data_IF_186171918550
#
_entry.id   IF_186171918550
#
_cell.length_a   1.000
_cell.length_b   1.000
_cell.length_c   1.000
_cell.angle_alpha   90.00
_cell.angle_beta   90.00
_cell.angle_gamma   90.00
#
_symmetry.space_group_name_H-M   'P 1'
#
loop_
_entity.id
_entity.type
_entity.pdbx_description
1 polymer ?
#
# COMPACT_ATOMS: atom_id res chain seq x y z
N UNK A 1 -61.58 -34.51 -8.62
CA UNK A 1 -60.92 -35.45 -7.24
C UNK A 1 -59.39 -35.98 -8.49
N UNK A 2 -59.48 -36.31 -9.40
CA UNK A 2 -58.42 -37.00 -9.87
C UNK A 2 -57.24 -35.61 -10.64
N UNK A 3 -57.72 -34.20 -10.50
CA UNK A 3 -56.62 -33.45 -10.17
C UNK A 3 -56.07 -32.59 -9.15
N UNK A 4 -56.88 -33.09 -8.08
CA UNK A 4 -56.25 -32.93 -6.67
C UNK A 4 -55.27 -33.62 -6.34
N UNK A 5 -54.84 -34.58 -6.38
CA UNK A 5 -54.46 -35.91 -6.11
C UNK A 5 -53.18 -35.74 -7.45
N UNK A 6 -53.14 -35.27 -8.30
CA UNK A 6 -52.11 -35.00 -9.56
C UNK A 6 -51.83 -33.69 -8.69
N UNK A 7 -52.01 -32.71 -8.11
CA UNK A 7 -51.22 -31.86 -8.04
C UNK A 7 -50.46 -31.88 -6.23
N UNK A 8 -51.21 -32.26 -5.61
CA UNK A 8 -50.37 -33.00 -4.53
C UNK A 8 -49.36 -33.94 -5.20
N UNK A 9 -49.49 -34.94 -5.57
CA UNK A 9 -47.87 -35.19 -6.49
C UNK A 9 -46.77 -34.74 -6.98
N UNK A 10 -47.40 -33.79 -7.99
CA UNK A 10 -46.37 -32.55 -7.87
C UNK A 10 -45.92 -31.93 -7.28
N UNK A 11 -46.15 -31.16 -6.47
CA UNK A 11 -45.93 -30.92 -5.38
C UNK A 11 -45.01 -31.67 -3.93
N UNK A 12 -45.17 -32.53 -4.00
CA UNK A 12 -44.41 -33.98 -3.45
C UNK A 12 -43.41 -33.88 -4.49
N UNK A 13 -43.44 -33.69 -5.46
CA UNK A 13 -41.89 -34.25 -6.18
C UNK A 13 -41.05 -32.63 -6.09
N UNK A 14 -42.05 -31.72 -5.84
CA UNK A 14 -40.99 -30.30 -5.98
C UNK A 14 -40.94 -29.82 -4.84
N UNK A 15 -41.27 -30.39 -3.33
CA UNK A 15 -40.59 -30.23 -2.15
C UNK A 15 -39.73 -30.96 -2.22
N UNK A 16 -38.84 -32.74 -2.69
CA UNK A 16 -37.92 -33.33 -2.65
C UNK A 16 -37.21 -32.65 -3.62
N UNK A 17 -37.34 -32.31 -4.52
CA UNK A 17 -36.17 -31.53 -5.34
C UNK A 17 -35.87 -29.88 -4.39
N UNK A 18 -36.58 -29.44 -4.27
CA UNK A 18 -35.85 -27.95 -3.52
C UNK A 18 -35.56 -28.25 -2.22
N UNK A 19 -35.44 -29.63 -1.43
CA UNK A 19 -34.31 -30.08 -0.55
C UNK A 19 -33.55 -30.55 -1.05
N UNK A 20 -33.39 -31.19 -2.01
CA UNK A 20 -32.04 -31.68 -2.68
C UNK A 20 -31.17 -30.62 -3.19
N UNK A 21 -31.88 -29.54 -4.01
CA UNK A 21 -31.37 -28.22 -4.56
C UNK A 21 -30.63 -26.99 -3.40
N UNK A 22 -31.37 -27.18 -2.47
CA UNK A 22 -30.99 -26.59 -1.41
C UNK A 22 -29.83 -26.62 -0.48
N UNK A 23 -29.41 -28.76 -0.65
CA UNK A 23 -28.38 -28.75 0.04
C UNK A 23 -27.35 -28.90 -0.84
N UNK A 24 -27.67 -29.05 -2.46
CA UNK A 24 -26.45 -28.78 -2.98
C UNK A 24 -25.89 -27.20 -3.46
N UNK A 25 -26.82 -26.00 -2.87
CA UNK A 25 -26.01 -24.90 -2.80
C UNK A 25 -25.85 -24.52 -1.86
N UNK A 26 -25.70 -25.41 -0.13
CA UNK A 26 -24.22 -25.39 0.65
C UNK A 26 -23.11 -25.87 0.26
N UNK A 27 -22.91 -27.29 -0.68
CA UNK A 27 -22.07 -27.50 -0.88
C UNK A 27 -21.23 -26.58 -1.89
N UNK A 28 -21.92 -26.18 -3.04
CA UNK A 28 -21.67 -25.10 -3.77
C UNK A 28 -20.88 -24.19 -2.95
N UNK A 29 -21.63 -23.42 -1.83
CA UNK A 29 -21.16 -22.17 -1.06
C UNK A 29 -19.65 -22.64 -0.64
N UNK A 30 -20.10 -23.89 -0.04
CA UNK A 30 -18.33 -24.54 0.71
C UNK A 30 -17.23 -24.74 -0.26
N UNK A 31 -17.77 -25.20 -1.48
CA UNK A 31 -16.26 -24.78 -2.44
C UNK A 31 -15.49 -23.58 -3.11
N UNK A 32 -16.68 -23.06 -3.02
CA UNK A 32 -16.53 -21.48 -3.21
C UNK A 32 -15.40 -20.95 -1.96
N UNK A 33 -15.84 -21.22 -0.55
CA UNK A 33 -15.24 -21.22 0.69
C UNK A 33 -13.67 -21.49 0.50
N UNK A 34 -13.78 -22.78 0.09
CA UNK A 34 -12.49 -23.75 0.28
C UNK A 34 -11.81 -23.29 -1.17
N UNK A 35 -11.97 -22.69 -2.16
CA UNK A 35 -11.52 -22.08 -3.25
C UNK A 35 -10.99 -20.68 -2.62
N UNK A 36 -11.76 -19.63 -1.77
CA UNK A 36 -11.21 -18.39 -0.99
C UNK A 36 -10.19 -18.58 -0.23
N UNK A 37 -10.49 -19.60 0.42
CA UNK A 37 -9.01 -20.14 1.15
C UNK A 37 -7.96 -20.46 0.52
N UNK A 38 -7.74 -21.09 -0.07
CA UNK A 38 -6.89 -21.95 -1.02
C UNK A 38 -5.89 -21.18 -2.39
N UNK A 39 -6.73 -20.65 -3.17
CA UNK A 39 -6.69 -19.83 -4.43
C UNK A 39 -6.02 -18.19 -4.28
N UNK A 40 -6.61 -17.66 -3.49
CA UNK A 40 -6.83 -16.10 -3.37
C UNK A 40 -5.84 -15.54 -2.31
N UNK A 41 -4.45 -16.46 -2.01
CA UNK A 41 -3.52 -15.74 -1.33
C UNK A 41 -2.61 -14.50 -1.66
N UNK A 42 -2.34 -14.54 -3.18
CA UNK A 42 -1.98 -13.17 -4.21
C UNK A 42 -2.75 -11.59 -3.95
N UNK A 43 -1.76 -10.65 -3.74
CA UNK A 43 -2.31 -9.39 -3.22
C UNK A 43 -1.93 -8.44 -4.74
N UNK A 44 -1.49 -8.93 -5.74
CA UNK A 44 -1.00 -7.78 -6.98
C UNK A 44 0.47 -7.61 -6.59
N UNK A 45 0.87 -7.65 -7.37
CA UNK A 45 2.58 -6.97 -8.03
C UNK A 45 2.85 -5.35 -7.69
N UNK A 46 1.67 -4.82 -8.15
CA UNK A 46 1.77 -3.31 -8.55
C UNK A 46 0.31 -2.47 -8.34
N UNK A 47 -0.08 -1.62 -8.49
CA UNK A 47 -1.41 -0.58 -7.80
C UNK A 47 -2.48 -1.41 -9.38
N UNK A 48 -2.39 -1.57 -10.22
CA UNK A 48 -2.82 -2.15 -11.43
C UNK A 48 -3.53 -3.28 -11.62
N UNK A 49 -2.51 -4.44 -11.09
CA UNK A 49 -3.10 -5.83 -11.29
C UNK A 49 -3.68 -5.49 -9.74
N UNK A 50 -3.50 -4.95 -8.98
CA UNK A 50 -4.32 -5.28 -7.27
C UNK A 50 -5.59 -4.71 -7.55
N UNK A 51 -5.89 -3.71 -8.28
CA UNK A 51 -6.90 -3.26 -8.90
C UNK A 51 -7.87 -4.13 -9.59
N UNK A 52 -7.14 -5.03 -10.57
CA UNK A 52 -7.98 -6.06 -10.99
C UNK A 52 -8.42 -7.59 -10.54
N UNK A 53 -7.47 -7.65 -9.14
CA UNK A 53 -7.46 -8.87 -8.47
C UNK A 53 -9.09 -8.32 -7.89
N UNK A 54 -9.10 -7.03 -7.01
CA UNK A 54 -9.95 -6.17 -6.55
C UNK A 54 -11.63 -6.16 -7.44
N UNK A 55 -11.59 -6.23 -8.75
CA UNK A 55 -12.99 -6.36 -9.24
C UNK A 55 -13.37 -7.73 -9.88
N UNK A 56 -11.86 -8.47 -9.84
CA UNK A 56 -12.32 -10.04 -9.65
C UNK A 56 -13.03 -10.56 -8.23
N UNK A 57 -12.27 -10.45 -7.25
CA UNK A 57 -12.94 -10.50 -6.47
C UNK A 57 -14.31 -10.10 -6.04
N UNK A 58 -14.93 -8.76 -6.15
CA UNK A 58 -16.15 -8.35 -6.26
C UNK A 58 -17.45 -9.66 -7.39
N UNK A 59 -16.31 -9.85 -7.98
CA UNK A 59 -17.56 -10.75 -8.86
C UNK A 59 -17.94 -12.07 -8.44
N UNK A 60 -16.15 -12.50 -7.74
CA UNK A 60 -16.47 -13.62 -7.20
C UNK A 60 -17.55 -13.74 -5.46
N UNK A 61 -17.43 -12.66 -4.92
CA UNK A 61 -18.44 -12.62 -3.76
C UNK A 61 -20.11 -12.23 -4.61
N UNK A 62 -20.36 -11.71 -5.70
CA UNK A 62 -21.46 -11.47 -6.00
C UNK A 62 -22.12 -13.02 -6.45
N UNK A 63 -20.94 -14.24 -7.33
CA UNK A 63 -21.39 -15.44 -7.45
C UNK A 63 -21.56 -16.28 -5.56
N UNK A 64 -20.92 -16.04 -4.87
CA UNK A 64 -21.50 -16.69 -3.74
C UNK A 64 -22.96 -15.80 -2.58
N UNK A 65 -22.79 -14.83 -3.11
CA UNK A 65 -24.43 -14.19 -2.37
C UNK A 65 -25.28 -14.63 -2.98
N UNK A 66 -24.96 -14.87 -4.62
CA UNK A 66 -26.36 -15.72 -5.28
C UNK A 66 -26.38 -16.94 -4.97
N UNK A 67 -25.25 -17.96 -5.21
CA UNK A 67 -25.82 -18.89 -4.43
C UNK A 67 -26.25 -18.77 -3.07
N UNK A 68 -25.70 -18.21 -2.00
CA UNK A 68 -26.82 -18.15 -0.79
C UNK A 68 -27.92 -17.73 -0.69
N UNK A 69 -28.68 -16.96 -1.57
CA UNK A 69 -29.79 -16.46 -1.96
C UNK A 69 -30.76 -17.26 -2.92
N UNK A 70 -30.36 -17.98 -3.91
CA UNK A 70 -30.45 -19.33 -4.30
C UNK A 70 -31.08 -20.52 -3.14
N UNK A 71 -30.36 -20.87 -2.45
CA UNK A 71 -30.43 -21.90 -1.04
C UNK A 71 -31.42 -21.05 -0.67
N UNK A 72 -31.63 -20.32 -0.27
CA UNK A 72 -32.53 -19.54 1.08
C UNK A 72 -34.14 -19.70 0.42
N UNK A 73 -34.57 -19.25 -1.05
CA UNK A 73 -35.62 -19.48 -1.13
C UNK A 73 -35.81 -20.44 -1.93
N UNK A 74 -35.21 -21.24 -2.06
CA UNK A 74 -35.13 -22.97 -2.00
C UNK A 74 -36.01 -23.32 -0.95
N UNK A 75 -35.15 -23.31 0.01
CA UNK A 75 -35.74 -23.23 1.61
C UNK A 75 -37.12 -22.81 2.39
N UNK A 76 -37.08 -21.23 1.86
CA UNK A 76 -38.72 -21.17 1.90
C UNK A 76 -39.77 -21.43 1.02
N UNK A 77 -39.28 -21.89 -0.16
CA UNK A 77 -40.16 -22.58 -1.33
C UNK A 77 -40.18 -24.10 -0.61
N UNK A 78 -39.92 -24.77 0.18
CA UNK A 78 -40.04 -25.85 0.70
C UNK A 78 -40.95 -25.84 2.14
N UNK A 79 -40.92 -24.38 2.77
CA UNK A 79 -41.74 -23.69 3.45
C UNK A 79 -43.53 -24.22 3.27
N UNK A 80 -43.76 -23.26 1.93
CA UNK A 80 -44.88 -22.93 1.39
C UNK A 80 -45.32 -23.73 1.20
N UNK A 81 -44.36 -25.24 0.32
CA UNK A 81 -45.33 -26.86 -0.27
C UNK A 81 -45.14 -27.92 0.82
N UNK A 82 -44.29 -27.64 2.23
CA UNK A 82 -45.43 -28.34 3.53
C UNK A 82 -46.79 -27.79 3.95
N UNK A 83 -46.66 -26.58 4.12
CA UNK A 83 -47.94 -25.87 4.88
C UNK A 83 -49.14 -26.07 3.44
N UNK A 84 -48.90 -26.06 2.09
CA UNK A 84 -49.84 -26.70 1.63
C UNK A 84 -49.97 -27.98 1.79
N UNK A 85 -49.15 -28.87 1.54
CA UNK A 85 -49.34 -30.04 1.94
C UNK A 85 -50.04 -30.82 3.04
N UNK A 86 -49.64 -30.16 4.12
CA UNK A 86 -50.27 -29.92 5.66
C UNK A 86 -48.85 -31.12 5.78
N UNK A 87 -47.70 -31.07 6.05
CA UNK A 87 -46.89 -31.90 6.38
C UNK A 87 -46.17 -31.43 7.65
N UNK A 88 -46.37 -31.98 7.99
CA UNK A 88 -45.40 -32.20 10.10
C UNK A 88 -44.21 -31.89 10.55
N UNK A 89 -43.36 -32.83 9.60
CA UNK A 89 -41.98 -33.28 9.31
C UNK A 89 -41.27 -32.11 7.73
N UNK A 90 -39.93 -31.63 8.04
CA UNK A 90 -39.28 -31.12 7.29
C UNK A 90 -37.84 -32.17 7.28
N UNK A 91 -37.59 -32.33 6.24
CA UNK A 91 -36.62 -33.27 6.26
C UNK A 91 -35.42 -32.26 6.18
N UNK A 92 -35.24 -31.20 5.42
CA UNK A 92 -34.07 -29.85 5.56
C UNK A 92 -34.14 -28.98 7.01
N UNK A 93 -34.80 -29.59 8.14
CA UNK A 93 -34.26 -28.90 9.14
C UNK A 93 -33.09 -28.11 9.68
N UNK A 94 -32.08 -28.80 9.48
CA UNK A 94 -30.98 -28.38 9.32
C UNK A 94 -29.96 -28.09 8.21
N UNK A 95 -30.34 -28.07 7.28
CA UNK A 95 -30.15 -27.39 5.94
C UNK A 95 -29.77 -25.80 5.88
N UNK A 96 -30.99 -24.78 6.78
CA UNK A 96 -30.37 -23.57 6.96
C UNK A 96 -29.82 -23.52 7.66
N UNK A 97 -29.46 -24.28 9.14
CA UNK A 97 -28.08 -23.67 9.75
C UNK A 97 -27.08 -23.67 9.03
N UNK A 98 -26.75 -24.74 7.99
CA UNK A 98 -25.66 -25.32 7.77
C UNK A 98 -25.30 -24.12 6.31
N UNK A 99 -26.45 -23.78 5.53
CA UNK A 99 -26.37 -22.79 4.52
C UNK A 99 -25.67 -21.59 5.64
N UNK A 100 -26.40 -21.13 6.53
CA UNK A 100 -25.82 -20.01 6.70
C UNK A 100 -24.43 -19.44 7.82
N UNK A 101 -24.06 -21.19 8.13
CA UNK A 101 -23.06 -21.37 8.91
C UNK A 101 -21.66 -20.88 8.00
N UNK A 102 -21.93 -21.88 6.88
CA UNK A 102 -20.88 -21.70 5.17
C UNK A 102 -20.84 -19.97 4.57
N UNK A 103 -22.07 -19.58 4.88
CA UNK A 103 -22.33 -18.36 4.52
C UNK A 103 -21.51 -17.44 5.36
N UNK A 104 -21.56 -17.48 6.67
CA UNK A 104 -20.52 -16.25 8.07
C UNK A 104 -19.00 -16.74 7.47
N UNK A 105 -19.13 -17.90 7.34
CA UNK A 105 -17.45 -18.27 6.95
C UNK A 105 -17.22 -17.36 5.77
N UNK A 106 -17.54 -17.82 4.63
CA UNK A 106 -17.34 -16.77 3.16
C UNK A 106 -17.26 -15.96 3.37
N UNK A 107 -18.30 -14.83 4.18
CA UNK A 107 -18.42 -13.17 4.50
C UNK A 107 -17.27 -12.89 5.13
N UNK A 108 -16.95 -13.33 6.08
CA UNK A 108 -15.69 -13.18 6.99
C UNK A 108 -14.35 -13.58 6.41
N UNK A 109 -14.18 -14.28 5.23
CA UNK A 109 -13.31 -14.56 4.88
C UNK A 109 -12.97 -13.50 3.48
N UNK A 110 -14.16 -13.56 2.68
CA UNK A 110 -14.54 -12.19 1.78
C UNK A 110 -14.04 -10.93 2.30
N UNK A 111 -14.27 -10.62 3.66
CA UNK A 111 -13.89 -9.05 4.04
C UNK A 111 -12.62 -9.14 4.62
N UNK A 112 -11.99 -10.15 4.78
CA UNK A 112 -10.62 -10.10 5.29
C UNK A 112 -9.25 -9.76 4.16
N UNK A 113 -9.88 -10.80 2.88
CA UNK A 113 -9.64 -10.94 1.77
C UNK A 113 -9.40 -9.66 0.70
N UNK A 114 -10.75 -8.88 1.37
CA UNK A 114 -11.16 -7.33 0.57
C UNK A 114 -9.99 -6.41 1.06
N UNK A 115 -9.92 -6.69 2.52
CA UNK A 115 -9.23 -5.76 3.28
C UNK A 115 -7.80 -5.82 2.92
N UNK A 116 -6.99 -7.37 2.93
CA UNK A 116 -5.75 -7.17 2.69
C UNK A 116 -5.59 -6.56 1.32
N UNK A 117 -6.37 -6.77 0.48
CA UNK A 117 -5.88 -5.86 -1.05
C UNK A 117 -6.33 -4.49 -1.29
N UNK A 118 -7.07 -4.10 -0.44
CA UNK A 118 -6.65 -2.47 -0.26
C UNK A 118 -5.78 -1.98 0.15
N UNK A 119 -5.50 -2.67 1.50
CA UNK A 119 -3.81 -2.31 2.43
C UNK A 119 -2.91 -2.41 0.68
N UNK A 120 -3.10 -3.55 0.31
CA UNK A 120 -1.68 -3.45 -0.62
C UNK A 120 -2.19 -2.77 -1.86
N UNK A 121 -3.23 -2.11 -2.37
CA UNK A 121 -3.55 -1.47 -3.19
C UNK A 121 -2.79 0.16 -2.93
N UNK A 122 -2.93 0.74 -1.71
CA UNK A 122 -2.80 1.51 -0.78
C UNK A 122 -1.66 1.70 -0.76
N UNK A 123 -0.53 0.66 -0.54
CA UNK A 123 0.80 0.58 -0.35
C UNK A 123 1.50 0.66 -1.66
N UNK A 124 0.81 -0.03 -3.20
CA UNK A 124 1.50 0.55 -4.21
C UNK A 124 1.40 1.80 -4.65
N UNK A 125 -0.19 1.94 -4.63
CA UNK A 125 -0.27 3.31 -4.98
C UNK A 125 0.54 4.93 -4.23
N UNK A 126 0.80 4.64 -2.92
CA UNK A 126 1.88 5.52 -2.27
C UNK A 126 3.69 4.79 -2.78
N UNK A 127 3.61 3.86 -3.08
CA UNK A 127 5.01 3.31 -3.18
C UNK A 127 5.55 3.64 -4.86
N UNK A 128 4.34 4.17 -6.24
CA UNK A 128 4.08 4.22 -7.35
C UNK A 128 4.29 6.34 -7.25
N UNK A 129 4.09 6.85 -6.62
CA UNK A 129 3.88 8.37 -6.58
C UNK A 129 5.48 8.36 -7.35
N UNK A 130 5.95 9.03 -8.68
CA UNK A 130 7.12 9.22 -8.87
C UNK A 130 6.58 10.77 -9.65
N UNK A 131 7.52 12.30 -8.98
CA UNK A 131 7.95 13.09 -9.67
C UNK A 131 6.84 13.51 -10.77
N UNK A 132 5.85 14.48 -10.70
CA UNK A 132 5.97 16.10 -11.33
C UNK A 132 7.33 16.53 -11.67
N UNK A 133 7.66 16.31 -13.13
CA UNK A 133 9.17 17.29 -13.08
C UNK A 133 8.53 18.83 -13.48
N UNK A 134 8.90 19.64 -12.12
CA UNK A 134 8.27 20.75 -12.26
C UNK A 134 9.57 21.28 -12.12
N UNK A 135 10.09 21.94 -13.28
CA UNK A 135 11.43 22.23 -13.86
C UNK A 135 11.92 23.86 -12.51
N UNK A 136 11.99 24.25 -11.83
CA UNK A 136 12.80 25.24 -10.89
C UNK A 136 13.84 25.13 -10.54
N UNK A 137 14.45 25.15 -10.00
CA UNK A 137 16.16 24.87 -9.38
C UNK A 137 15.94 25.34 -8.27
N UNK A 138 14.86 26.27 -7.68
CA UNK A 138 14.52 26.93 -6.08
C UNK A 138 14.16 26.19 -5.30
N UNK A 139 13.01 24.74 -6.22
CA UNK A 139 12.57 24.01 -4.87
C UNK A 139 12.95 23.19 -4.28
N UNK A 140 14.37 22.38 -4.59
CA UNK A 140 15.07 21.37 -4.16
C UNK A 140 15.41 20.85 -3.05
N UNK A 141 15.13 21.45 -1.95
CA UNK A 141 14.93 21.60 -0.57
C UNK A 141 13.98 21.46 0.07
N UNK A 142 13.22 21.79 -0.26
CA UNK A 142 11.23 21.71 0.32
C UNK A 142 10.92 20.28 -0.76
N UNK A 143 11.49 20.62 -1.95
CA UNK A 143 11.15 18.98 -2.31
C UNK A 143 11.54 17.75 -1.66
N UNK A 144 12.73 17.65 -1.29
CA UNK A 144 13.32 16.58 -1.00
C UNK A 144 12.76 15.99 0.42
N UNK A 145 12.45 17.06 1.14
CA UNK A 145 11.98 16.79 2.45
C UNK A 145 10.22 16.39 2.43
N UNK A 146 9.42 16.52 1.32
CA UNK A 146 8.24 16.27 0.80
C UNK A 146 8.61 14.59 0.51
N UNK A 147 9.38 14.23 -0.18
CA UNK A 147 9.98 13.31 -0.32
C UNK A 147 10.20 12.40 0.77
N UNK A 148 11.19 12.78 1.77
CA UNK A 148 11.25 11.38 3.01
C UNK A 148 10.12 11.30 3.65
N UNK A 149 9.66 12.43 3.96
CA UNK A 149 7.50 12.11 4.48
C UNK A 149 6.80 11.31 3.67
N UNK A 150 7.00 11.39 2.27
CA UNK A 150 6.34 10.27 1.66
C UNK A 150 6.64 8.99 1.97
N UNK A 151 7.91 8.67 1.98
CA UNK A 151 8.60 7.24 2.08
C UNK A 151 8.17 6.90 3.77
N UNK A 152 7.68 7.41 4.34
CA UNK A 152 7.57 7.09 5.88
C UNK A 152 6.07 6.37 5.82
N UNK A 153 5.31 7.40 5.06
CA UNK A 153 3.68 6.97 5.09
C UNK A 153 3.82 5.30 3.85
N UNK A 154 4.57 5.50 3.16
CA UNK A 154 4.84 4.11 2.51
C UNK A 154 5.08 2.88 3.25
N UNK A 155 6.24 3.41 4.17
CA UNK A 155 6.91 1.83 4.99
C UNK A 155 5.96 1.61 5.90
N UNK A 156 5.06 2.75 6.66
CA UNK A 156 4.09 2.51 7.71
C UNK A 156 2.92 1.34 7.06
N UNK A 157 2.69 1.86 6.10
CA UNK A 157 1.51 1.17 5.33
C UNK A 157 2.41 -0.52 4.66
N UNK A 158 3.39 -0.47 4.23
CA UNK A 158 3.59 -2.16 4.46
C UNK A 158 3.77 -2.88 5.12
N UNK A 159 4.17 -2.64 6.42
CA UNK A 159 4.44 -2.69 7.62
C UNK A 159 2.79 -3.20 7.97
N UNK A 160 2.02 -2.53 8.18
CA UNK A 160 0.22 -2.64 8.72
C UNK A 160 0.36 -3.67 7.61
N UNK A 161 0.43 -3.92 6.54
CA UNK A 161 0.11 -5.25 5.34
C UNK A 161 1.13 -6.23 5.71
N UNK A 162 1.72 -5.99 5.78
CA UNK A 162 2.81 -7.11 6.77
C UNK A 162 2.18 -7.97 7.86
N UNK A 163 2.05 -7.03 8.96
CA UNK A 163 1.02 -7.27 10.49
C UNK A 163 -0.02 -8.19 9.54
N UNK A 164 -0.98 -7.91 9.20
CA UNK A 164 -2.46 -8.47 8.81
C UNK A 164 -2.07 -9.44 7.94
N UNK A 165 -1.35 -9.66 6.92
CA UNK A 165 -0.92 -11.19 6.77
C UNK A 165 -0.32 -11.63 7.17
N UNK A 166 0.37 -12.01 8.30
CA UNK A 166 0.09 -12.49 9.34
C UNK A 166 -0.63 -13.23 10.17
N UNK A 167 -2.25 -12.28 10.58
CA UNK A 167 -2.80 -12.86 11.21
C UNK A 167 -4.23 -13.95 10.78
N UNK A 168 -4.81 -14.89 11.45
CA UNK A 168 -5.22 -16.02 11.06
C UNK A 168 -7.06 -15.06 10.73
N UNK A 169 -7.28 -15.33 10.26
CA UNK A 169 -9.16 -15.93 10.24
C UNK A 169 -9.83 -16.09 11.49
N UNK A 170 -10.83 -15.51 12.38
CA UNK A 170 -11.27 -15.78 13.03
C UNK A 170 -12.90 -16.39 12.70
N UNK A 171 -13.37 -17.63 12.45
CA UNK A 171 -14.61 -18.04 12.31
C UNK A 171 -15.19 -17.80 13.59
N UNK A 172 -17.12 -17.31 13.54
CA UNK A 172 -17.58 -17.22 14.32
C UNK A 172 -18.03 -18.25 15.04
N UNK A 173 -17.03 -19.78 14.81
CA UNK A 173 -17.26 -20.91 16.05
C UNK A 173 -15.63 -20.87 16.65
N UNK A 174 -15.09 -19.86 16.27
CA UNK A 174 -14.19 -19.70 17.31
C UNK A 174 -12.69 -20.47 16.56
N UNK A 175 -13.17 -21.45 15.23
CA UNK A 175 -12.02 -21.66 14.65
C UNK A 175 -11.06 -20.74 13.98
N UNK A 176 -9.60 -21.19 13.58
CA UNK A 176 -8.42 -20.45 13.52
C UNK A 176 -8.36 -20.82 11.77
N UNK A 177 -8.51 -19.91 10.67
CA UNK A 177 -7.85 -20.58 9.17
C UNK A 177 -7.29 -19.65 8.79
N UNK A 178 -6.02 -19.65 7.92
CA UNK A 178 -5.85 -19.20 6.67
C UNK A 178 -5.50 -19.18 5.36
N UNK A 179 -4.91 -18.07 4.86
CA UNK A 179 -5.14 -18.15 3.13
C UNK A 179 -4.36 -18.66 2.94
N UNK A 180 -4.87 -19.84 2.08
CA UNK A 180 -3.40 -20.80 1.53
C UNK A 180 -2.25 -21.34 2.13
N UNK A 181 -1.45 -22.22 2.05
CA UNK A 181 -0.52 -22.83 2.49
C UNK A 181 -0.07 -21.72 3.34
N UNK A 182 1.29 -22.05 4.71
CA UNK A 182 2.31 -20.88 4.89
C UNK A 182 3.30 -20.51 3.87
N UNK A 183 3.51 -21.42 3.18
CA UNK A 183 4.64 -21.17 2.23
C UNK A 183 4.07 -19.71 1.49
N UNK A 184 2.59 -20.36 0.72
CA UNK A 184 1.67 -19.42 -0.17
C UNK A 184 1.69 -17.60 0.47
N UNK A 185 2.03 -18.09 1.54
CA UNK A 185 1.68 -16.73 2.69
C UNK A 185 2.90 -16.19 3.11
N UNK A 186 4.02 -16.82 3.19
CA UNK A 186 5.09 -16.33 2.91
C UNK A 186 5.88 -15.56 1.61
N UNK A 187 5.89 -16.40 0.38
CA UNK A 187 5.96 -15.71 -0.51
C UNK A 187 5.02 -14.37 -0.48
N UNK A 188 3.91 -14.29 -0.80
CA UNK A 188 3.08 -12.66 -1.12
C UNK A 188 3.68 -11.88 -0.01
N UNK A 189 4.02 -12.26 1.43
CA UNK A 189 4.85 -11.73 2.21
C UNK A 189 6.49 -10.81 2.10
N UNK A 190 6.95 -11.77 1.16
CA UNK A 190 8.41 -11.36 0.50
C UNK A 190 8.37 -10.70 -0.61
N UNK A 191 7.39 -10.55 -1.53
CA UNK A 191 7.24 -9.12 -2.43
C UNK A 191 6.56 -7.69 -1.47
N UNK A 192 6.44 -8.02 -0.69
CA UNK A 192 6.14 -6.51 0.72
C UNK A 192 7.60 -6.34 0.92
N UNK A 193 8.24 -7.38 1.73
CA UNK A 193 9.62 -6.97 2.21
C UNK A 193 10.62 -6.35 1.10
N UNK A 194 10.92 -6.87 -0.24
CA UNK A 194 11.47 -6.87 -1.39
C UNK A 194 10.65 -5.21 -1.40
N UNK A 195 9.90 -4.90 -1.65
CA UNK A 195 9.80 -3.35 -2.11
C UNK A 195 9.97 -2.83 -1.01
N UNK A 196 10.11 -3.28 0.51
CA UNK A 196 10.04 -2.11 1.36
C UNK A 196 11.50 -1.74 1.51
N UNK A 197 12.28 -2.83 0.69
CA UNK A 197 13.41 -2.33 1.26
C UNK A 197 14.07 -1.60 -0.07
N UNK A 198 13.68 -1.64 -0.78
CA UNK A 198 13.96 -0.73 -2.06
C UNK A 198 13.25 0.88 -1.53
N UNK A 199 12.40 1.12 -0.66
CA UNK A 199 12.11 2.29 -0.37
C UNK A 199 13.06 2.84 0.65
N UNK A 200 13.41 1.91 1.28
CA UNK A 200 14.51 2.65 2.38
C UNK A 200 15.74 2.03 1.83
N UNK A 201 16.32 1.52 1.03
CA UNK A 201 17.53 1.94 -0.20
C UNK A 201 17.39 3.75 -0.55
N UNK A 202 16.21 3.96 -1.76
CA UNK A 202 16.32 5.09 -1.89
C UNK A 202 16.27 6.47 -0.77
N UNK A 203 15.60 5.85 0.88
CA UNK A 203 15.54 6.82 1.62
C UNK A 203 17.02 7.23 2.12
N UNK A 204 17.84 6.16 2.05
CA UNK A 204 19.22 6.52 2.61
C UNK A 204 20.31 6.95 1.27
N UNK A 205 19.68 6.66 0.09
CA UNK A 205 20.14 7.52 -1.28
C UNK A 205 20.02 9.42 -1.10
N UNK A 206 18.60 9.52 -0.62
CA UNK A 206 18.30 10.74 -0.59
C UNK A 206 18.89 11.47 0.48
N UNK A 207 19.02 10.84 1.89
CA UNK A 207 19.88 11.17 2.95
C UNK A 207 21.53 11.07 2.53
N UNK A 208 22.08 10.70 1.77
CA UNK A 208 23.13 10.75 1.35
C UNK A 208 23.30 11.99 0.25
N UNK A 209 22.33 12.02 -0.67
CA UNK A 209 22.28 12.61 -1.55
C UNK A 209 22.32 14.62 -0.73
N UNK A 210 21.63 14.41 0.06
CA UNK A 210 21.60 15.83 1.29
C UNK A 210 22.77 16.40 1.50
N UNK A 211 23.77 15.24 2.50
CA UNK A 211 24.80 15.32 3.15
C UNK A 211 25.75 15.75 2.14
N UNK A 212 26.13 15.00 0.69
CA UNK A 212 27.28 15.46 -0.15
C UNK A 212 26.59 17.13 -0.53
N UNK A 213 25.28 17.83 -0.62
CA UNK A 213 24.96 18.28 -0.92
C UNK A 213 25.46 19.64 -0.31
N UNK A 214 25.03 19.71 1.49
CA UNK A 214 25.79 19.98 2.68
C UNK A 214 27.04 20.54 2.76
N UNK A 215 27.82 19.21 2.17
CA UNK A 215 29.32 19.61 2.18
C UNK A 215 29.80 19.80 1.09
N UNK A 216 29.22 20.38 -0.01
CA UNK A 216 29.75 21.13 -1.18
C UNK A 216 29.23 22.71 -1.23
N UNK A 217 27.76 23.12 -0.35
CA UNK A 217 28.11 24.17 0.54
C UNK A 217 28.94 24.91 1.20
N UNK A 218 29.10 23.98 2.21
CA UNK A 218 30.43 24.23 2.73
C UNK A 218 32.10 24.58 2.15
N UNK A 219 32.31 23.90 1.18
CA UNK A 219 33.55 23.91 0.74
C UNK A 219 32.96 25.41 -0.25
N UNK A 220 32.29 25.28 -0.88
CA UNK A 220 32.08 26.45 -1.77
C UNK A 220 31.94 28.04 -0.78
N UNK A 221 31.29 27.87 0.72
CA UNK A 221 31.64 29.07 1.20
C UNK A 221 32.87 28.99 1.80
N UNK A 222 33.93 28.14 2.13
CA UNK A 222 35.46 28.17 2.51
C UNK A 222 36.09 28.70 1.32
N UNK A 223 35.94 28.29 0.13
CA UNK A 223 36.56 28.89 -1.19
C UNK A 223 36.54 30.06 -1.43
N UNK A 224 35.18 30.85 -1.03
CA UNK A 224 34.66 31.93 -1.31
C UNK A 224 34.81 32.91 0.00
N UNK A 225 35.52 32.18 1.14
CA UNK A 225 36.01 33.22 2.03
C UNK A 225 37.37 33.45 1.89
N UNK A 226 38.55 32.23 1.58
CA UNK A 226 39.35 32.40 1.33
C UNK A 226 40.10 32.65 -0.09
N UNK A 227 39.00 32.88 -0.94
CA UNK A 227 39.33 33.84 -2.30
C UNK A 227 39.29 35.83 -1.67
N UNK A 228 38.40 36.00 -0.78
CA UNK A 228 38.17 37.16 0.01
C UNK A 228 39.32 37.38 0.57
N UNK A 229 40.15 36.73 1.50
CA UNK A 229 41.22 37.08 1.99
C UNK A 229 42.38 37.64 1.10
N UNK A 230 42.56 36.24 0.29
CA UNK A 230 43.43 37.05 -1.10
C UNK A 230 43.26 38.16 -1.22
N UNK A 231 42.58 38.04 -1.68
CA UNK A 231 42.10 39.61 -2.62
C UNK A 231 42.26 40.97 -1.58
N UNK A 232 41.75 40.89 -0.19
CA UNK A 232 42.41 41.20 0.86
C UNK A 232 43.92 41.94 1.31
N UNK A 233 44.57 40.52 0.97
CA UNK A 233 46.31 40.42 1.22
C UNK A 233 46.82 41.05 0.03
N UNK A 234 46.36 41.04 -1.37
CA UNK A 234 47.11 41.93 -2.46
C UNK A 234 46.71 43.51 -2.05
N UNK A 235 45.33 43.87 -2.23
CA UNK A 235 45.41 45.56 -1.69
C UNK A 235 46.15 45.72 -0.35
N UNK A 236 46.25 44.66 0.46
CA UNK A 236 47.36 45.55 1.56
C UNK A 236 48.82 45.64 1.48
N UNK A 237 49.00 44.88 0.59
CA UNK A 237 50.32 44.64 0.06
C UNK A 237 50.66 45.96 -0.94
N UNK A 238 49.30 46.15 -2.40
CA UNK A 238 49.64 47.13 -3.38
C UNK A 238 49.78 48.58 -1.91
N UNK A 239 49.52 48.53 -1.25
CA UNK A 239 49.19 49.47 -0.05
C UNK A 239 50.60 50.00 0.84
N UNK A 240 51.25 49.13 1.35
CA UNK A 240 52.54 48.95 1.52
C UNK A 240 53.40 49.43 0.79
N UNK A 241 53.09 48.78 -0.44
CA UNK A 241 54.49 49.59 -1.47
C UNK A 241 53.88 50.94 -1.61
N UNK A 242 52.99 51.54 -1.95
CA UNK A 242 52.61 52.94 -1.94
C UNK A 242 53.36 53.68 -1.06
N UNK A 243 53.16 53.02 0.05
CA UNK A 243 53.61 53.97 1.24
C UNK A 243 55.44 54.14 1.17
N UNK A 244 55.09 52.73 0.90
CA UNK A 244 57.08 52.84 0.72
C UNK A 244 57.44 53.55 -0.56
N UNK A 245 56.83 53.52 -1.51
CA UNK A 245 57.26 54.73 -2.59
C UNK A 245 57.18 56.10 -2.26
N UNK A 246 55.76 56.53 -1.57
CA UNK A 246 55.35 58.12 -0.83
C UNK A 246 56.80 58.36 0.21
N UNK A 247 57.25 57.39 1.26
CA UNK A 247 58.33 57.81 1.70
C UNK A 247 59.59 57.76 1.03
N UNK A 248 59.84 56.99 0.09
CA UNK A 248 61.37 57.25 -0.26
C UNK A 248 60.87 58.34 -1.57
N UNK A 249 60.07 59.17 -1.84
CA UNK A 249 59.73 60.25 -2.25
C UNK A 249 60.13 61.53 -1.71
N UNK A 250 59.50 61.28 -0.60
CA UNK A 250 59.53 62.60 0.85
C UNK A 250 61.10 62.75 1.23
N UNK A 251 61.62 61.65 1.32
CA UNK A 251 63.04 61.45 1.53
C UNK A 251 63.99 61.72 0.60
N UNK A 252 63.35 61.86 -0.69
CA UNK A 252 64.41 62.04 -1.91
C UNK A 252 63.76 63.82 -2.06
N UNK A 253 63.00 64.62 -1.99
CA UNK A 253 62.51 65.32 -1.84
C UNK A 253 63.31 66.46 -0.79
N UNK A 254 63.29 66.25 0.26
CA UNK A 254 63.96 66.62 1.66
C UNK A 254 65.17 66.30 1.41
N UNK A 255 66.22 65.27 0.97
CA UNK A 255 67.21 65.30 0.36
C UNK A 255 67.85 66.26 -0.62
N UNK A 256 66.82 66.88 -1.51
CA UNK A 256 66.89 67.63 -2.65
C UNK A 256 66.91 69.00 -2.14
N UNK A 257 66.08 68.95 -0.95
CA UNK A 257 65.97 70.41 -0.25
C UNK A 257 67.04 70.83 0.09
N UNK A 258 67.79 69.88 1.01
CA UNK A 258 68.77 70.41 1.80
C UNK A 258 70.01 70.38 0.81
N UNK A 259 70.09 70.00 -0.48
CA UNK A 259 70.99 70.93 -1.54
C UNK A 259 70.94 71.79 -1.67
N UNK A 260 69.86 72.37 -1.85
CA UNK A 260 69.26 73.85 -2.26
C UNK A 260 69.80 74.57 -1.22
N UNK A 261 69.83 74.38 0.24
CA UNK A 261 70.27 75.46 1.42
C UNK A 261 72.18 75.24 1.39
N UNK A 262 72.86 74.31 0.45
CA UNK A 262 73.95 74.31 1.01
C UNK A 262 74.84 75.51 -0.07
N UNK A 263 73.95 76.04 -1.04
CA UNK A 263 74.15 77.22 -2.33
C UNK A 263 74.43 78.57 -1.78
#
# INVERSE_FOLDING_TARGET
MVDVRRLKMLQMVQLFKCEEDALQAVEWLGELLDALLKTHVRLGDDSQETRTMLDKHKKFVDVAQSTYDYGRQLLQATVVLCQSLRCTTRSSGDTLPRLNRVWKQFTVSADERQQRLELALNFHTMAEKPEEPTASGFKVLQQERVEVESLDEVDSSGRTLLDRLTLPLIFPDGSEQFFGSPSDMAATAEGVRERLLLIEERRLQLQEARLLHDEEDEEEVVNGLEGRLDVIGEELSEKEEQDEEEKEAEHREEDLERATQDC
#
